data_IF_582580265598
#
_entry.id   IF_582580265598
#
_cell.length_a   1.000
_cell.length_b   1.000
_cell.length_c   1.000
_cell.angle_alpha   90.00
_cell.angle_beta   90.00
_cell.angle_gamma   90.00
#
_symmetry.space_group_name_H-M   'P 1'
#
loop_
_entity.id
_entity.type
_entity.pdbx_description
1 polymer ?
#
# COMPACT_ATOMS: atom_id res chain seq x y z
N UNK A 1 17.16 -1.22 -3.40
CA UNK A 1 15.65 -1.71 -3.99
C UNK A 1 15.08 -0.63 -4.51
N UNK A 2 15.25 -1.23 -6.20
CA UNK A 2 15.02 -0.22 -7.44
C UNK A 2 13.85 0.32 -7.12
N UNK A 3 13.00 1.72 -7.04
CA UNK A 3 11.89 1.81 -7.22
C UNK A 3 11.65 2.97 -6.35
N UNK A 4 11.31 4.51 -6.99
CA UNK A 4 10.97 5.55 -6.60
C UNK A 4 9.40 5.87 -5.07
N UNK A 5 9.55 6.07 -4.33
CA UNK A 5 8.12 5.86 -3.77
C UNK A 5 7.00 6.32 -4.97
N UNK A 6 5.79 5.67 -5.09
CA UNK A 6 4.63 6.44 -5.34
C UNK A 6 3.66 7.08 -4.70
N UNK A 7 3.27 8.38 -4.87
CA UNK A 7 2.34 8.54 -4.23
C UNK A 7 0.86 8.01 -4.50
N UNK A 8 0.21 7.60 -2.77
CA UNK A 8 -0.95 7.19 -2.75
C UNK A 8 -1.61 7.41 -1.80
N UNK A 9 -3.52 7.52 -1.21
CA UNK A 9 -4.17 8.45 -0.21
C UNK A 9 -4.32 7.00 0.26
N UNK A 10 -4.17 7.03 1.75
CA UNK A 10 -4.36 6.28 2.57
C UNK A 10 -6.22 6.07 2.78
N UNK A 11 -6.74 5.20 2.62
CA UNK A 11 -8.28 5.36 2.55
C UNK A 11 -8.63 4.90 4.11
N UNK A 12 -8.30 3.62 4.39
CA UNK A 12 -8.08 3.16 5.54
C UNK A 12 -7.07 1.86 5.81
N UNK A 13 -6.88 2.08 7.60
CA UNK A 13 -5.94 1.18 7.90
C UNK A 13 -6.28 0.97 8.95
N UNK A 14 -6.00 -0.43 9.28
CA UNK A 14 -6.19 -1.91 10.44
C UNK A 14 -5.23 -2.49 10.71
N UNK A 15 -5.42 -2.96 12.02
CA UNK A 15 -4.30 -3.90 11.75
C UNK A 15 -3.41 -5.17 11.11
N UNK A 16 -4.44 -5.47 10.36
CA UNK A 16 -4.09 -6.48 8.79
C UNK A 16 -3.77 -5.97 7.89
N UNK A 17 -3.99 -4.57 7.41
CA UNK A 17 -3.82 -3.91 6.35
C UNK A 17 -4.31 -3.30 6.24
N UNK A 18 -4.16 -2.65 4.84
CA UNK A 18 -4.67 -1.52 4.64
C UNK A 18 -5.77 -0.93 3.26
N UNK A 19 -5.90 0.04 2.96
CA UNK A 19 -6.89 0.43 1.63
C UNK A 19 -6.51 1.65 1.16
N UNK A 20 -5.51 1.47 -0.39
CA UNK A 20 -4.56 2.79 -0.45
C UNK A 20 -5.38 2.99 -2.33
N UNK A 21 -5.70 4.31 -2.05
CA UNK A 21 -6.03 4.69 -3.49
C UNK A 21 -4.71 5.53 -4.58
N UNK A 22 -4.61 4.87 -5.87
CA UNK A 22 -3.40 4.97 -6.26
C UNK A 22 -4.06 5.31 -7.89
N UNK A 23 -3.47 6.65 -8.57
CA UNK A 23 -3.06 6.60 -9.65
C UNK A 23 -2.45 5.41 -10.81
N UNK A 24 -1.88 4.85 -9.88
CA UNK A 24 -1.14 3.77 -10.83
C UNK A 24 -1.33 2.39 -11.12
N UNK A 25 -2.70 2.02 -11.57
CA UNK A 25 -3.17 0.89 -11.81
C UNK A 25 -2.27 -0.69 -11.54
N UNK A 26 -0.98 -0.55 -12.38
CA UNK A 26 0.32 -1.33 -12.66
C UNK A 26 1.49 -1.78 -11.21
N UNK A 27 0.33 -1.55 -9.89
CA UNK A 27 1.43 -1.97 -8.61
C UNK A 27 1.60 -3.10 -8.64
N UNK A 28 2.56 -3.93 -8.65
CA UNK A 28 3.09 -5.32 -8.22
C UNK A 28 1.85 -5.74 -7.33
N UNK A 29 1.86 -7.41 -7.40
CA UNK A 29 0.95 -7.80 -5.84
C UNK A 29 1.94 -7.74 -4.34
N UNK A 30 2.94 -7.31 -4.41
CA UNK A 30 3.80 -7.07 -3.12
C UNK A 30 4.40 -5.98 -3.27
N UNK A 31 4.70 -5.21 -2.25
CA UNK A 31 5.30 -3.84 -2.20
C UNK A 31 5.65 -3.59 -0.91
N UNK A 32 6.26 -2.62 -0.67
CA UNK A 32 6.40 -1.67 0.52
C UNK A 32 5.70 -0.68 1.15
N UNK A 33 4.49 -0.69 1.65
CA UNK A 33 3.55 0.52 1.83
C UNK A 33 4.24 1.18 2.99
N UNK A 34 4.67 2.60 2.52
CA UNK A 34 5.35 3.72 3.36
C UNK A 34 3.85 4.70 4.08
N UNK A 35 4.09 4.70 5.70
CA UNK A 35 2.91 5.60 6.45
C UNK A 35 3.89 6.44 7.27
N UNK A 36 3.79 7.37 6.59
CA UNK A 36 4.18 9.16 7.30
C UNK A 36 3.57 9.52 7.65
N UNK A 37 3.42 9.26 9.09
CA UNK A 37 2.61 9.41 10.04
C UNK A 37 3.72 10.38 11.18
N UNK A 38 3.87 9.99 12.44
CA UNK A 38 4.72 10.58 13.54
C UNK A 38 5.81 9.65 13.40
N UNK A 39 6.41 9.45 11.92
CA UNK A 39 7.51 8.69 11.72
C UNK A 39 7.30 7.54 10.38
N UNK A 40 8.43 7.54 9.84
CA UNK A 40 8.02 6.36 8.80
C UNK A 40 7.95 5.37 8.89
N UNK A 41 6.99 4.25 8.75
CA UNK A 41 6.75 3.24 8.89
C UNK A 41 6.58 2.53 7.84
N UNK A 42 7.15 1.56 7.34
CA UNK A 42 7.61 0.73 6.21
C UNK A 42 6.99 -0.28 6.56
N UNK A 43 5.67 -0.96 5.87
CA UNK A 43 5.13 -2.34 5.85
C UNK A 43 5.18 -3.33 4.85
N UNK A 44 5.89 -4.42 4.38
CA UNK A 44 5.51 -5.31 3.42
C UNK A 44 4.37 -5.82 3.35
N UNK A 45 3.68 -5.54 1.91
CA UNK A 45 2.38 -5.25 1.70
C UNK A 45 2.11 -7.11 0.92
N UNK A 46 0.91 -7.35 0.79
CA UNK A 46 0.61 -8.00 -0.22
C UNK A 46 -0.85 -7.61 -0.86
N UNK A 47 -1.10 -7.91 -2.17
CA UNK A 47 -2.34 -7.28 -3.17
C UNK A 47 -3.28 -8.29 -2.78
N UNK A 48 -3.99 -8.25 -2.22
CA UNK A 48 -5.31 -9.02 -1.98
C UNK A 48 -6.60 -8.80 -3.26
N UNK A 49 -7.00 -7.75 -3.29
CA UNK A 49 -7.77 -7.05 -4.47
C UNK A 49 -7.87 -6.05 -4.90
N UNK A 50 -8.37 -5.81 -6.33
CA UNK A 50 -7.80 -4.15 -6.97
C UNK A 50 -9.75 -4.11 -7.53
N UNK A 51 -10.02 -2.82 -7.37
CA UNK A 51 -10.72 -2.32 -8.02
C UNK A 51 -10.50 -0.88 -8.26
N UNK A 52 -11.11 -0.41 -9.62
CA UNK A 52 -10.40 0.80 -10.07
C UNK A 52 -9.50 1.75 -9.49
N UNK A 53 -9.04 2.77 -8.81
CA UNK A 53 -7.87 2.87 -8.70
C UNK A 53 -7.54 3.25 -6.90
N UNK A 54 -8.53 1.80 -6.35
CA UNK A 54 -8.37 1.17 -5.27
C UNK A 54 -7.44 -0.09 -5.12
N UNK A 55 -6.88 0.11 -4.36
CA UNK A 55 -6.10 -1.57 -3.60
C UNK A 55 -6.18 -1.86 -2.31
N UNK A 56 -6.70 -3.21 -1.97
CA UNK A 56 -6.60 -3.39 -0.96
C UNK A 56 -5.50 -4.59 -0.84
N UNK A 57 -4.43 -4.38 0.45
CA UNK A 57 -3.74 -5.08 0.95
C UNK A 57 -3.47 -5.85 2.48
N UNK A 58 -2.86 -6.68 2.50
CA UNK A 58 -3.06 -7.37 3.86
C UNK A 58 -1.05 -6.78 4.36
N UNK A 59 -0.89 -7.25 5.33
CA UNK A 59 0.98 -7.02 6.09
C UNK A 59 1.41 -8.02 6.21
N UNK A 60 2.09 -8.10 5.40
CA UNK A 60 2.75 -9.59 5.87
C UNK A 60 3.86 -9.55 7.32
N UNK A 61 3.95 -10.59 7.82
CA UNK A 61 3.97 -10.79 9.15
C UNK A 61 5.68 -10.95 8.98
#
# INVERSE_FOLDING_TARGET
MDGEPLPCTLLELTWRGARVSTAKIALPNAFILLLSGHGLIERKCRVIWREWDVVGVEFET
#
